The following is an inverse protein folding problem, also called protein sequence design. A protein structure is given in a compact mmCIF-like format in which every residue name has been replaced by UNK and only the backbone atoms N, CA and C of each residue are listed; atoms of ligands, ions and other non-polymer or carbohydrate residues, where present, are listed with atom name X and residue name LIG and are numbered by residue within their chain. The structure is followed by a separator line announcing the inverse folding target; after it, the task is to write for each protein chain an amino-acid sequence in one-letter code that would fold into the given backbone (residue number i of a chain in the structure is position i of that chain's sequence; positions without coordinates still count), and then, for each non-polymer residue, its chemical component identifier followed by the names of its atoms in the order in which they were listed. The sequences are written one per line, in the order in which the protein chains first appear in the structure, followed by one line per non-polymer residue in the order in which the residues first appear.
data_IF_044476401265
#
_entry.id   IF_044476401265
#
_cell.length_a   1.000
_cell.length_b   1.000
_cell.length_c   1.000
_cell.angle_alpha   90.00
_cell.angle_beta   90.00
_cell.angle_gamma   90.00
#
_symmetry.space_group_name_H-M   'P 1'
#
loop_
_entity.id
_entity.type
_entity.pdbx_description
1 polymer ?
#
# COMPACT_ATOMS: atom_id res chain seq x y z
N UNK A 1 -2.32 -9.25 10.40
CA UNK A 1 -3.38 -8.35 10.00
C UNK A 1 -3.85 -8.17 9.00
N UNK A 2 -4.97 -7.60 9.31
CA UNK A 2 -6.23 -7.45 8.11
C UNK A 2 -5.75 -6.22 7.07
N UNK A 3 -5.02 -4.88 7.51
CA UNK A 3 -5.44 -3.62 7.24
C UNK A 3 -3.94 -3.27 6.85
N UNK A 4 -3.39 -2.03 6.91
CA UNK A 4 -2.30 -1.52 6.47
C UNK A 4 -2.15 -0.57 7.51
N UNK A 5 -2.42 -0.18 8.09
CA UNK A 5 -2.01 0.72 9.34
C UNK A 5 -1.19 -0.26 10.65
N UNK A 6 -2.31 -1.35 11.17
CA UNK A 6 -1.80 -1.98 12.41
C UNK A 6 -0.23 -2.21 12.34
N UNK A 7 0.39 -3.31 11.30
CA UNK A 7 1.73 -3.51 11.26
C UNK A 7 2.92 -2.47 11.25
N UNK A 8 2.72 -1.07 11.11
CA UNK A 8 3.67 -0.20 11.27
C UNK A 8 3.83 0.43 12.99
N UNK A 9 2.63 0.42 13.47
CA UNK A 9 2.12 0.81 14.62
C UNK A 9 3.21 -0.47 15.64
N UNK A 10 2.53 -2.30 15.54
CA UNK A 10 2.97 -2.75 15.95
C UNK A 10 4.35 -3.14 16.01
N UNK A 11 5.04 -2.53 14.67
CA UNK A 11 6.94 -2.37 14.88
C UNK A 11 7.78 -1.32 15.89
N UNK A 12 6.53 -0.13 15.59
CA UNK A 12 6.97 0.49 16.42
C UNK A 12 6.62 0.08 18.12
N UNK A 13 6.19 0.10 18.34
CA UNK A 13 5.24 -1.18 19.14
C UNK A 13 6.68 -2.07 19.67
N UNK A 14 7.14 -2.70 19.21
CA UNK A 14 7.88 -3.64 19.63
C UNK A 14 7.46 -5.02 19.80
N UNK A 15 5.90 -5.31 19.34
CA UNK A 15 5.37 -6.33 18.87
C UNK A 15 5.84 -7.05 18.24
N UNK A 16 6.42 -6.10 16.58
CA UNK A 16 7.23 -7.10 15.78
C UNK A 16 8.67 -7.03 15.57
N UNK A 17 9.62 -7.25 15.36
CA UNK A 17 10.71 -7.54 15.18
C UNK A 17 10.66 -6.87 13.02
N UNK A 18 10.18 -7.36 12.51
CA UNK A 18 10.19 -7.21 11.22
C UNK A 18 8.95 -7.35 10.51
N UNK A 19 8.43 -6.21 9.93
CA UNK A 19 7.01 -6.32 8.74
C UNK A 19 7.69 -6.22 7.51
N UNK A 20 6.87 -6.72 6.38
CA UNK A 20 7.26 -6.99 4.87
C UNK A 20 5.94 -6.72 4.11
N UNK A 21 5.33 -5.81 3.63
CA UNK A 21 3.77 -5.58 3.60
C UNK A 21 3.64 -3.84 2.12
N UNK A 22 4.71 -3.57 2.30
CA UNK A 22 4.38 -1.71 2.28
C UNK A 22 5.88 -1.42 1.57
N UNK A 23 5.42 -0.36 0.26
CA UNK A 23 5.87 0.60 -0.57
C UNK A 23 7.03 1.78 0.12
N UNK A 24 7.92 1.95 -0.36
CA UNK A 24 8.55 3.18 0.42
C UNK A 24 7.92 4.21 0.41
N UNK A 25 7.07 4.95 -0.34
CA UNK A 25 6.49 6.28 -0.59
C UNK A 25 5.25 5.89 0.85
N UNK A 26 4.53 4.84 1.56
CA UNK A 26 3.94 4.41 1.99
C UNK A 26 4.80 4.18 3.25
N UNK A 27 5.56 4.22 3.40
CA UNK A 27 6.66 4.14 4.88
C UNK A 27 7.10 5.37 5.46
N UNK A 28 7.12 6.21 4.07
CA UNK A 28 7.24 7.81 4.37
C UNK A 28 6.41 8.61 4.86
N UNK A 29 5.16 8.40 4.47
CA UNK A 29 4.00 8.76 5.00
C UNK A 29 3.76 8.44 6.02
N UNK A 30 3.78 7.67 6.47
CA UNK A 30 3.63 6.82 7.52
C UNK A 30 4.25 7.64 8.89
N UNK A 31 5.42 7.90 8.12
CA UNK A 31 6.76 8.14 9.31
C UNK A 31 6.18 9.79 9.62
N UNK A 32 6.20 10.73 8.43
CA UNK A 32 5.65 11.43 8.56
C UNK A 32 4.34 11.80 8.95
N UNK A 33 3.25 11.08 9.11
CA UNK A 33 2.06 11.81 10.07
C UNK A 33 1.85 10.93 11.32
N UNK A 34 2.75 10.02 11.61
CA UNK A 34 2.73 9.34 13.16
C UNK A 34 4.34 9.81 13.35
N UNK A 35 5.06 10.20 13.24
CA UNK A 35 6.38 10.04 14.03
C UNK A 35 7.20 8.77 14.06
N UNK A 36 7.02 7.62 13.91
CA UNK A 36 7.78 6.60 14.01
C UNK A 36 8.96 6.95 13.36
N UNK A 37 9.66 5.71 13.93
CA UNK A 37 11.08 5.96 13.67
C UNK A 37 11.91 4.53 13.04
N UNK A 38 11.12 4.00 11.69
CA UNK A 38 11.23 2.81 10.98
C UNK A 38 12.42 3.30 9.99
N UNK A 39 12.73 2.53 10.04
CA UNK A 39 13.57 2.29 8.65
C UNK A 39 13.41 1.40 7.57
N UNK A 40 13.50 1.42 6.17
CA UNK A 40 13.99 -0.17 5.71
C UNK A 40 15.14 -0.90 5.49
N UNK A 41 14.94 -1.82 5.82
CA UNK A 41 16.37 -3.10 5.85
C UNK A 41 16.30 -3.45 4.40
N UNK A 42 15.41 -3.74 3.73
CA UNK A 42 15.27 -4.38 2.25
C UNK A 42 14.72 -4.12 1.31
N UNK A 43 14.60 -4.21 0.24
CA UNK A 43 13.50 -4.49 -0.79
C UNK A 43 12.95 -6.39 -0.95
N UNK A 44 11.97 -6.13 -1.75
CA UNK A 44 11.22 -7.50 -1.46
C UNK A 44 10.58 -8.00 -2.66
N UNK A 45 9.78 -7.56 -3.25
CA UNK A 45 8.97 -7.59 -4.20
C UNK A 45 8.33 -6.34 -4.94
N UNK A 46 7.85 -6.44 -6.47
CA UNK A 46 7.10 -5.17 -6.93
C UNK A 46 6.17 -5.84 -7.45
N UNK A 47 4.74 -5.61 -6.64
CA UNK A 47 3.57 -5.83 -7.03
C UNK A 47 2.93 -4.90 -8.23
N UNK A 48 3.17 -4.52 -9.48
CA UNK A 48 1.90 -3.25 -10.13
C UNK A 48 1.00 -3.33 -10.15
N UNK A 49 0.25 -1.89 -9.78
CA UNK A 49 -1.09 -1.81 -9.99
C UNK A 49 -1.72 -1.83 -10.93
N UNK A 50 -2.68 -2.57 -11.08
CA UNK A 50 -3.61 -2.58 -12.27
C UNK A 50 -4.72 -2.36 -11.88
N UNK A 51 -6.08 -1.78 -13.55
CA UNK A 51 -6.99 -1.55 -13.20
C UNK A 51 -7.68 -3.00 -13.88
N UNK A 52 -8.87 -3.16 -13.03
CA UNK A 52 -9.82 -4.66 -13.29
C UNK A 52 -10.83 -3.95 -13.81
N UNK A 53 -11.64 -4.89 -14.67
CA UNK A 53 -13.08 -4.30 -14.90
C UNK A 53 -13.67 -5.77 -14.56
N UNK A 54 -15.21 -5.66 -14.30
CA UNK A 54 -16.09 -6.98 -14.62
C UNK A 54 -16.91 -6.63 -15.55
N UNK A 55 -16.88 -5.33 -16.65
CA UNK A 55 -17.88 -4.74 -17.48
C UNK A 55 -17.20 -4.39 -18.69
N UNK A 56 -15.66 -4.69 -18.43
CA UNK A 56 -14.69 -3.97 -19.84
C UNK A 56 -13.93 -4.98 -19.74
N UNK A 57 -13.19 -5.28 -20.69
CA UNK A 57 -11.86 -5.87 -21.62
C UNK A 57 -10.93 -5.02 -21.89
N UNK A 58 -11.37 -4.11 -22.56
CA UNK A 58 -10.07 -3.09 -22.73
C UNK A 58 -10.74 -1.69 -22.61
N UNK A 59 -9.32 -0.61 -22.55
CA UNK A 59 -9.87 0.47 -22.09
C UNK A 59 -10.85 1.95 -22.91
N UNK A 60 -10.68 1.37 -24.27
CA UNK A 60 -11.58 1.80 -25.28
C UNK A 60 -13.31 1.48 -25.35
N UNK A 61 -12.79 0.79 -24.44
CA UNK A 61 -14.55 0.61 -24.25
C UNK A 61 -15.12 1.27 -22.87
N UNK A 62 -14.33 2.11 -21.74
CA UNK A 62 -14.48 3.31 -20.72
C UNK A 62 -15.53 3.95 -21.29
N UNK A 63 -16.68 4.37 -20.85
CA UNK A 63 -17.65 5.13 -21.58
C UNK A 63 -17.27 6.46 -20.94
N UNK A 64 -17.93 7.48 -21.31
CA UNK A 64 -17.13 9.04 -20.84
C UNK A 64 -18.48 9.02 -19.55
N UNK A 65 -17.82 9.96 -18.63
CA UNK A 65 -17.90 9.50 -16.72
C UNK A 65 -18.14 8.23 -16.44
N UNK A 66 -17.55 7.33 -16.56
CA UNK A 66 -17.39 5.96 -16.05
C UNK A 66 -17.01 6.49 -14.66
N UNK A 67 -17.73 6.11 -13.56
CA UNK A 67 -16.91 5.62 -12.10
C UNK A 67 -16.12 4.46 -12.06
N UNK A 68 -14.62 4.96 -11.46
CA UNK A 68 -13.70 4.35 -11.49
C UNK A 68 -12.68 4.38 -9.62
N UNK A 69 -13.24 3.27 -9.21
CA UNK A 69 -12.48 3.25 -7.51
C UNK A 69 -10.96 3.36 -7.85
N UNK A 70 -10.57 4.46 -6.71
CA UNK A 70 -8.85 4.19 -6.21
C UNK A 70 -8.33 4.07 -5.08
#
# INVERSE_FOLDING_TARGET
FNDYVLPNEALNNGDLDVNAFQHKPYLDKQMQERGYKLAAVGNTFVYPIAGYSKKITALSQLPDGAQVAV
#
